data_IF_641803191819
#
_entry.id   IF_641803191819
#
_cell.length_a   1.000
_cell.length_b   1.000
_cell.length_c   1.000
_cell.angle_alpha   90.00
_cell.angle_beta   90.00
_cell.angle_gamma   90.00
#
_symmetry.space_group_name_H-M   'P 1'
#
loop_
_entity.id
_entity.type
_entity.pdbx_description
1 polymer ?
#
# COMPACT_ATOMS: atom_id res chain seq x y z
N UNK A 1 -21.00 20.51 -6.81
CA UNK A 1 -21.61 19.37 -6.82
C UNK A 1 -22.09 18.84 -5.71
N UNK A 2 -23.45 18.21 -5.31
CA UNK A 2 -24.24 18.04 -3.94
C UNK A 2 -23.41 16.38 -4.03
N UNK A 3 -22.50 15.93 -3.57
CA UNK A 3 -22.52 14.64 -3.61
C UNK A 3 -23.33 13.34 -2.86
N UNK A 4 -24.07 14.33 -1.56
CA UNK A 4 -25.23 13.29 -1.28
C UNK A 4 -25.98 13.11 -2.49
N UNK A 5 -26.46 13.48 -3.31
CA UNK A 5 -27.43 13.54 -4.54
C UNK A 5 -27.35 12.71 -5.87
N UNK A 6 -25.52 12.19 -5.58
CA UNK A 6 -25.42 11.16 -6.54
C UNK A 6 -25.33 9.55 -5.95
N UNK A 7 -25.38 8.75 -7.03
CA UNK A 7 -25.72 7.36 -6.78
C UNK A 7 -24.17 6.75 -6.74
N UNK A 8 -23.66 6.59 -5.33
CA UNK A 8 -22.15 6.10 -5.27
C UNK A 8 -22.02 4.26 -5.60
N UNK A 9 -20.86 4.06 -6.24
CA UNK A 9 -20.62 2.56 -5.94
C UNK A 9 -19.14 2.47 -5.13
N UNK A 10 -19.78 1.70 -4.22
CA UNK A 10 -18.24 1.30 -3.07
C UNK A 10 -17.80 -0.44 -3.62
N UNK A 11 -16.70 -0.28 -4.37
CA UNK A 11 -16.04 -1.64 -5.19
C UNK A 11 -15.53 -2.15 -4.11
N UNK A 12 -15.85 -3.31 -3.77
CA UNK A 12 -15.72 -3.95 -2.31
C UNK A 12 -15.29 -5.61 -2.64
N UNK A 13 -14.88 -6.36 -2.09
CA UNK A 13 -14.61 -7.94 -2.53
C UNK A 13 -13.93 -8.15 -3.79
N UNK A 14 -13.86 -8.19 -4.81
CA UNK A 14 -13.26 -8.75 -5.91
C UNK A 14 -12.70 -10.11 -5.77
N UNK A 15 -11.33 -10.29 -6.78
CA UNK A 15 -11.18 -11.77 -7.21
C UNK A 15 -9.26 -11.90 -6.42
N UNK A 16 -8.54 -10.84 -5.93
CA UNK A 16 -7.67 -10.75 -5.69
C UNK A 16 -7.66 -11.67 -4.22
N UNK A 17 -6.18 -11.97 -3.68
CA UNK A 17 -6.17 -12.87 -2.48
C UNK A 17 -6.21 -12.18 -1.34
N UNK A 18 -6.73 -10.78 -0.98
CA UNK A 18 -6.64 -9.67 -0.24
C UNK A 18 -8.36 -9.51 -0.37
N UNK A 19 -9.18 -10.82 -1.15
CA UNK A 19 -10.33 -10.48 -0.84
C UNK A 19 -11.16 -10.04 0.62
N UNK A 20 -11.00 -10.66 1.37
CA UNK A 20 -11.39 -10.44 2.44
C UNK A 20 -11.14 -8.98 3.15
N UNK A 21 -10.17 -8.87 3.29
CA UNK A 21 -9.57 -7.69 3.79
C UNK A 21 -10.41 -6.13 2.72
N UNK A 22 -10.76 -6.40 1.60
CA UNK A 22 -11.44 -5.31 0.86
C UNK A 22 -13.06 -5.62 1.69
N UNK A 23 -13.47 -6.83 1.40
CA UNK A 23 -14.89 -7.06 2.17
C UNK A 23 -15.14 -6.42 3.13
N UNK A 24 -14.32 -6.49 4.29
CA UNK A 24 -14.16 -5.62 5.44
C UNK A 24 -13.99 -4.24 5.62
N UNK A 25 -13.50 -3.67 4.57
CA UNK A 25 -12.78 -2.21 4.67
C UNK A 25 -14.06 -2.20 3.73
N UNK A 26 -15.20 -2.38 2.44
CA UNK A 26 -15.76 -2.16 1.93
C UNK A 26 -17.32 -1.69 3.00
N UNK A 27 -17.50 -3.23 3.58
CA UNK A 27 -18.70 -2.79 4.30
C UNK A 27 -18.65 -1.87 5.58
N UNK A 28 -17.33 -1.61 6.35
CA UNK A 28 -17.11 -0.36 6.70
C UNK A 28 -17.29 1.11 6.60
N UNK A 29 -16.70 1.19 5.41
CA UNK A 29 -16.68 2.19 4.06
C UNK A 29 -18.24 2.85 4.15
N UNK A 30 -18.86 1.62 3.28
CA UNK A 30 -20.50 1.73 3.15
C UNK A 30 -21.06 2.08 4.02
N UNK A 31 -20.69 1.22 5.37
CA UNK A 31 -21.86 2.07 6.32
C UNK A 31 -21.56 3.37 6.86
N UNK A 32 -20.38 3.79 6.86
CA UNK A 32 -20.07 5.13 7.06
C UNK A 32 -20.73 6.40 5.95
N UNK A 33 -20.95 5.54 4.83
CA UNK A 33 -21.09 6.40 3.90
C UNK A 33 -22.80 6.77 4.02
N UNK A 34 -23.22 5.23 4.33
CA UNK A 34 -25.10 5.53 4.62
C UNK A 34 -25.05 5.96 5.43
N UNK A 35 -24.61 5.76 6.85
CA UNK A 35 -24.90 6.74 8.25
C UNK A 35 -24.87 8.69 8.04
N UNK A 36 -24.19 8.76 7.26
CA UNK A 36 -23.87 10.15 6.77
C UNK A 36 -25.02 10.78 5.46
N UNK A 37 -25.57 9.74 5.19
CA UNK A 37 -26.80 10.20 3.73
C UNK A 37 -26.28 10.23 2.52
N UNK A 38 -25.59 9.11 2.33
CA UNK A 38 -24.97 9.40 0.75
C UNK A 38 -25.80 8.03 0.55
N UNK A 39 -26.01 8.25 -0.71
CA UNK A 39 -26.41 6.97 -1.61
C UNK A 39 -25.94 6.53 -2.08
N UNK A 40 -24.97 5.14 -1.49
CA UNK A 40 -24.10 4.79 -1.33
C UNK A 40 -24.58 2.80 -1.65
N UNK A 41 -23.59 2.29 -2.26
CA UNK A 41 -24.20 0.82 -2.60
C UNK A 41 -22.99 -0.49 -2.91
N UNK A 42 -23.10 -1.73 -2.08
CA UNK A 42 -21.75 -1.89 -2.22
C UNK A 42 -21.85 -2.84 -3.34
N UNK A 43 -20.84 -2.48 -4.27
CA UNK A 43 -20.65 -3.55 -5.45
C UNK A 43 -19.57 -4.74 -5.73
N UNK A 44 -19.34 -5.71 -6.02
CA UNK A 44 -18.46 -6.64 -5.68
C UNK A 44 -18.29 -7.09 -8.04
N UNK A 45 -17.27 -6.58 -7.78
CA UNK A 45 -16.38 -7.29 -9.47
C UNK A 45 -16.65 -8.14 -9.53
N UNK A 46 -16.77 -9.32 -8.58
CA UNK A 46 -17.04 -10.77 -8.80
C UNK A 46 -17.83 -11.39 -9.12
N UNK A 47 -18.77 -10.59 -8.89
CA UNK A 47 -20.86 -10.90 -8.99
C UNK A 47 -21.25 -9.92 -10.17
N UNK A 48 -20.46 -8.12 -10.33
CA UNK A 48 -21.22 -7.39 -11.47
C UNK A 48 -20.54 -6.79 -11.86
N UNK A 49 -20.61 -6.49 -13.40
CA UNK A 49 -20.02 -6.06 -14.71
C UNK A 49 -19.65 -4.54 -14.39
N UNK A 50 -18.62 -3.90 -13.59
CA UNK A 50 -18.10 -2.86 -13.19
C UNK A 50 -18.36 -1.94 -14.39
N UNK A 51 -18.18 -2.34 -15.80
CA UNK A 51 -18.73 -1.68 -17.13
C UNK A 51 -19.68 -1.17 -17.17
N UNK A 52 -20.85 -1.80 -16.35
CA UNK A 52 -22.33 -1.35 -16.35
C UNK A 52 -22.26 0.08 -15.65
N UNK A 53 -21.83 -0.14 -14.77
CA UNK A 53 -21.97 0.88 -13.82
C UNK A 53 -22.05 2.28 -14.35
N UNK A 54 -21.99 2.88 -14.99
CA UNK A 54 -22.30 4.51 -15.80
C UNK A 54 -24.02 3.90 -16.54
N UNK A 55 -24.32 2.93 -17.29
CA UNK A 55 -25.70 2.85 -17.56
C UNK A 55 -26.97 2.37 -16.90
N UNK A 56 -26.31 1.56 -15.84
CA UNK A 56 -27.22 1.66 -14.55
C UNK A 56 -27.26 2.91 -13.45
N UNK A 57 -26.77 4.04 -13.91
CA UNK A 57 -26.93 5.23 -13.57
C UNK A 57 -26.29 5.64 -12.08
N UNK A 58 -25.01 5.01 -12.07
CA UNK A 58 -23.98 5.30 -10.60
C UNK A 58 -22.99 6.80 -11.33
N UNK A 59 -22.60 7.52 -10.70
CA UNK A 59 -22.11 8.84 -10.91
C UNK A 59 -20.68 9.00 -10.32
N UNK A 60 -20.16 7.68 -9.43
CA UNK A 60 -19.18 8.01 -8.67
C UNK A 60 -18.84 6.59 -7.97
N UNK A 61 -17.63 6.85 -7.97
CA UNK A 61 -16.53 5.00 -7.56
C UNK A 61 -16.07 5.30 -6.10
N UNK A 62 -15.95 4.68 -5.12
CA UNK A 62 -15.41 5.25 -4.06
C UNK A 62 -14.28 3.19 -4.18
N UNK A 63 -13.34 3.41 -4.32
CA UNK A 63 -12.81 2.63 -4.91
C UNK A 63 -11.65 1.72 -3.51
N UNK A 64 -12.29 0.91 -2.69
CA UNK A 64 -11.91 -0.35 -1.43
C UNK A 64 -10.96 -1.50 -1.93
N UNK A 65 -11.18 -1.91 -3.20
CA UNK A 65 -10.49 -3.52 -3.47
C UNK A 65 -8.93 -2.94 -3.22
N UNK A 66 -8.94 -4.58 -3.00
CA UNK A 66 -7.22 -4.57 -2.53
C UNK A 66 -6.28 -5.40 -3.52
N UNK A 67 -5.35 -5.26 -3.93
CA UNK A 67 -4.59 -6.25 -4.57
C UNK A 67 -4.69 -5.71 -5.99
N UNK A 68 -4.44 -7.26 -7.26
CA UNK A 68 -4.44 -7.17 -8.02
C UNK A 68 -6.03 -6.90 -8.69
N UNK A 69 -6.09 -5.48 -9.71
CA UNK A 69 -7.45 -5.41 -10.06
C UNK A 69 -8.25 -4.78 -9.88
N UNK A 70 -7.71 -4.12 -8.36
CA UNK A 70 -7.98 -3.17 -7.77
C UNK A 70 -6.99 -2.28 -7.31
N UNK A 71 -5.57 -2.23 -7.01
CA UNK A 71 -4.28 -1.35 -7.19
C UNK A 71 -3.46 -1.38 -7.81
N UNK A 72 -3.73 -1.60 -8.74
CA UNK A 72 -2.76 -2.32 -10.11
C UNK A 72 -3.05 -1.06 -11.41
N UNK A 73 -4.18 -0.57 -11.29
CA UNK A 73 -4.66 0.48 -12.27
C UNK A 73 -5.32 -0.42 -13.12
N UNK A 74 -5.68 -1.18 -13.74
CA UNK A 74 -6.58 -1.82 -14.20
C UNK A 74 -8.10 -1.64 -14.37
N UNK A 75 -8.83 -1.52 -12.65
CA UNK A 75 -9.64 -0.92 -12.13
C UNK A 75 -9.92 0.58 -12.90
N UNK A 76 -8.91 1.48 -12.66
CA UNK A 76 -8.62 2.74 -12.72
C UNK A 76 -9.08 3.60 -13.87
N UNK A 77 -8.28 2.53 -14.89
CA UNK A 77 -8.30 2.41 -16.38
C UNK A 77 -9.71 2.19 -16.90
N UNK A 78 -10.36 1.08 -16.63
CA UNK A 78 -11.88 1.17 -17.20
C UNK A 78 -12.94 2.13 -16.29
N UNK A 79 -12.85 2.71 -15.30
CA UNK A 79 -13.57 3.73 -14.60
C UNK A 79 -12.90 5.09 -15.62
N UNK A 80 -12.37 5.30 -15.76
CA UNK A 80 -11.73 6.22 -16.64
C UNK A 80 -12.12 6.44 -18.29
N UNK A 81 -12.35 4.80 -18.78
CA UNK A 81 -13.29 4.68 -20.03
C UNK A 81 -14.43 4.75 -20.04
N UNK A 82 -15.15 4.50 -18.87
CA UNK A 82 -16.53 4.74 -18.70
C UNK A 82 -17.26 6.02 -18.08
N UNK A 83 -16.17 7.04 -17.85
CA UNK A 83 -16.36 8.34 -17.45
C UNK A 83 -16.90 8.26 -16.11
N UNK A 84 -16.56 7.86 -15.29
CA UNK A 84 -16.60 7.74 -14.00
C UNK A 84 -15.77 8.15 -12.88
N UNK A 85 -15.78 9.31 -12.28
CA UNK A 85 -15.14 9.76 -11.15
C UNK A 85 -14.95 8.51 -10.25
N UNK A 86 -13.58 8.63 -9.39
CA UNK A 86 -13.49 7.30 -8.53
C UNK A 86 -12.40 7.91 -7.00
N UNK A 87 -12.36 7.52 -6.32
CA UNK A 87 -11.28 7.47 -5.06
C UNK A 87 -9.98 6.83 -5.19
N UNK A 88 -8.66 7.88 -4.84
CA UNK A 88 -7.41 7.11 -4.86
C UNK A 88 -6.62 7.74 -6.08
N UNK A 89 -5.87 7.32 -6.32
CA UNK A 89 -5.00 7.55 -7.47
C UNK A 89 -5.16 6.89 -9.18
N UNK A 90 -5.02 7.72 -10.00
CA UNK A 90 -5.02 7.29 -11.17
C UNK A 90 -4.37 5.97 -11.61
N UNK A 91 -4.52 5.43 -13.06
CA UNK A 91 -4.20 4.41 -13.74
C UNK A 91 -2.66 4.72 -12.91
N UNK A 92 -1.72 5.30 -14.06
CA UNK A 92 -0.53 5.63 -13.93
C UNK A 92 0.23 4.99 -12.35
N UNK A 93 0.19 5.89 -11.38
CA UNK A 93 0.27 5.57 -10.01
C UNK A 93 -0.06 4.36 -9.44
N UNK A 94 -1.26 3.92 -9.54
CA UNK A 94 -1.49 2.97 -9.21
C UNK A 94 -0.66 1.51 -10.23
N UNK A 95 -0.75 1.39 -11.22
CA UNK A 95 0.15 0.80 -11.76
C UNK A 95 1.71 0.36 -11.14
N UNK A 96 2.30 1.93 -10.97
CA UNK A 96 3.23 2.27 -10.86
C UNK A 96 4.01 1.82 -9.19
N UNK A 97 3.13 1.93 -8.53
CA UNK A 97 3.03 1.50 -7.09
C UNK A 97 2.83 0.47 -6.57
N UNK A 98 2.34 -0.02 -7.65
CA UNK A 98 2.25 -2.13 -7.10
C UNK A 98 3.23 -2.61 -7.67
N UNK A 99 4.26 -2.15 -8.50
CA UNK A 99 5.18 -2.76 -8.91
C UNK A 99 6.37 -2.29 -7.86
N UNK A 100 7.03 -2.82 -6.97
CA UNK A 100 7.94 -2.42 -5.86
C UNK A 100 9.34 -1.95 -6.42
N UNK A 101 9.72 -2.56 -7.64
CA UNK A 101 11.23 -2.93 -8.08
C UNK A 101 11.35 -1.34 -8.94
N UNK A 102 9.80 -1.45 -9.74
CA UNK A 102 9.64 0.23 -10.56
C UNK A 102 9.69 1.43 -9.66
N UNK A 103 8.69 1.62 -8.90
CA UNK A 103 8.51 2.59 -8.06
C UNK A 103 9.79 2.67 -6.89
N UNK A 104 10.69 1.84 -6.42
CA UNK A 104 11.85 2.22 -5.82
C UNK A 104 12.93 2.72 -7.02
N UNK A 105 13.37 1.85 -8.34
CA UNK A 105 13.83 2.71 -9.24
C UNK A 105 13.58 3.95 -9.46
N UNK A 106 11.96 4.32 -9.22
CA UNK A 106 11.85 5.86 -9.64
C UNK A 106 12.22 7.01 -8.75
N UNK A 107 12.11 6.46 -7.30
CA UNK A 107 12.65 7.00 -5.97
C UNK A 107 13.93 7.21 -5.85
N UNK A 108 14.92 6.32 -6.40
CA UNK A 108 16.22 6.65 -6.22
C UNK A 108 16.46 7.45 -7.23
N UNK A 109 15.73 7.65 -8.72
CA UNK A 109 16.59 8.20 -9.84
C UNK A 109 15.82 9.56 -9.95
N UNK A 110 15.14 9.87 -8.32
CA UNK A 110 15.23 11.31 -7.88
C UNK A 110 15.54 11.66 -6.66
N UNK A 111 16.56 10.74 -6.09
CA UNK A 111 17.48 10.47 -5.01
C UNK A 111 16.83 10.61 -3.84
N UNK A 112 15.54 10.13 -3.60
CA UNK A 112 14.78 9.76 -2.37
C UNK A 112 15.54 8.13 -2.08
N UNK A 113 15.83 8.35 -0.51
CA UNK A 113 16.11 6.97 0.17
C UNK A 113 15.46 5.73 0.22
N UNK A 114 15.89 4.38 -0.56
CA UNK A 114 15.37 3.05 -0.55
C UNK A 114 16.55 2.39 0.13
N UNK A 115 16.06 1.11 0.15
CA UNK A 115 17.45 -0.13 0.21
C UNK A 115 18.00 -0.34 -0.85
N UNK A 116 19.33 -0.52 -0.34
CA UNK A 116 20.01 -1.12 -1.50
C UNK A 116 19.40 -2.43 -1.99
N UNK A 117 19.56 -2.54 -3.09
CA UNK A 117 18.79 -3.73 -3.64
C UNK A 117 19.47 -4.46 -5.23
N UNK A 118 19.27 -5.57 -5.34
CA UNK A 118 19.64 -6.68 -6.80
C UNK A 118 18.42 -6.87 -7.07
N UNK A 119 18.23 -7.07 -8.43
CA UNK A 119 17.35 -7.70 -9.23
C UNK A 119 17.23 -8.55 -10.10
N UNK A 120 16.32 -9.76 -9.37
CA UNK A 120 16.67 -11.36 -10.26
C UNK A 120 15.38 -11.28 -11.08
N UNK A 121 15.43 -11.58 -12.12
CA UNK A 121 13.47 -11.83 -13.23
C UNK A 121 14.11 -13.89 -13.48
N UNK A 122 13.10 -13.97 -13.23
CA UNK A 122 13.23 -15.49 -14.17
C UNK A 122 14.32 -15.86 -15.06
N UNK A 123 14.32 -14.96 -15.91
CA UNK A 123 15.43 -15.11 -17.16
C UNK A 123 16.82 -14.66 -16.73
N UNK A 124 16.97 -14.22 -15.89
CA UNK A 124 18.43 -14.00 -15.52
C UNK A 124 18.85 -15.05 -14.19
N UNK A 125 17.92 -15.08 -13.23
CA UNK A 125 18.27 -16.33 -12.24
C UNK A 125 19.35 -17.28 -12.24
N UNK A 126 19.91 -17.98 -13.38
CA UNK A 126 20.52 -18.64 -13.50
C UNK A 126 22.25 -18.29 -13.75
N UNK A 127 22.04 -16.77 -13.35
CA UNK A 127 23.34 -16.09 -13.26
C UNK A 127 23.39 -15.57 -12.18
N UNK A 128 22.37 -15.78 -10.98
CA UNK A 128 22.36 -15.14 -10.02
C UNK A 128 23.97 -15.92 -9.16
N UNK A 129 24.90 -15.35 -8.36
CA UNK A 129 25.48 -15.19 -7.71
C UNK A 129 25.79 -15.09 -5.94
N UNK A 130 25.36 -15.29 -5.32
CA UNK A 130 24.57 -16.11 -4.21
C UNK A 130 25.96 -14.54 -3.27
N UNK A 131 27.13 -15.51 -3.40
CA UNK A 131 28.40 -14.75 -2.33
C UNK A 131 28.59 -13.01 -3.09
N UNK A 132 28.22 -12.81 -4.17
CA UNK A 132 28.54 -11.65 -4.89
C UNK A 132 27.57 -10.63 -4.22
N UNK A 133 26.52 -11.20 -4.33
CA UNK A 133 25.08 -10.26 -3.68
C UNK A 133 25.48 -10.11 -2.12
N UNK A 134 26.19 -11.00 -1.34
CA UNK A 134 26.09 -10.63 -0.48
C UNK A 134 27.41 -9.93 0.00
N UNK A 135 28.13 -10.36 -0.66
CA UNK A 135 29.31 -8.95 -0.56
C UNK A 135 29.35 -7.59 -1.17
N UNK A 136 27.97 -7.68 -1.55
CA UNK A 136 27.55 -6.21 -2.10
C UNK A 136 26.46 -5.40 -0.98
N UNK A 137 25.33 -6.59 -0.41
CA UNK A 137 24.41 -5.60 0.29
C UNK A 137 24.62 -6.44 1.90
N UNK A 138 25.53 -7.12 2.19
CA UNK A 138 25.34 -7.83 3.22
C UNK A 138 24.29 -8.51 3.90
N UNK A 139 24.64 -9.40 4.98
CA UNK A 139 23.53 -9.72 5.49
C UNK A 139 23.08 -9.56 7.15
N UNK A 140 21.69 -9.95 7.18
CA UNK A 140 20.86 -10.90 6.59
C UNK A 140 20.21 -9.39 5.40
N UNK A 141 19.35 -10.23 4.33
CA UNK A 141 18.85 -9.66 3.39
C UNK A 141 17.26 -10.39 3.44
N UNK A 142 16.28 -9.27 2.42
CA UNK A 142 15.40 -9.61 2.40
C UNK A 142 14.91 -9.92 1.10
N UNK A 143 14.31 -11.26 0.54
CA UNK A 143 14.43 -11.62 -0.79
C UNK A 143 12.48 -11.53 -0.90
N UNK A 144 11.90 -11.14 -1.44
CA UNK A 144 10.65 -10.68 -1.79
C UNK A 144 10.27 -10.30 -3.67
N UNK A 145 8.88 -11.26 -3.62
CA UNK A 145 8.37 -10.67 -5.16
C UNK A 145 8.04 -9.36 -5.62
N UNK A 146 7.98 -8.75 -6.59
CA UNK A 146 8.20 -7.16 -6.81
C UNK A 146 6.06 -6.89 -7.12
N UNK A 147 5.29 -7.26 -7.63
CA UNK A 147 4.18 -7.66 -7.61
C UNK A 147 3.27 -7.42 -6.74
N UNK A 148 3.30 -8.62 -5.88
CA UNK A 148 3.08 -9.09 -4.90
C UNK A 148 2.80 -8.00 -3.29
N UNK A 149 1.26 -8.21 -2.75
CA UNK A 149 1.45 -7.53 -1.59
C UNK A 149 1.32 -8.79 -0.25
N UNK A 150 0.83 -8.06 1.09
CA UNK A 150 0.82 -8.74 1.97
C UNK A 150 1.49 -9.80 2.59
N UNK A 151 2.43 -9.69 2.59
CA UNK A 151 4.11 -10.34 2.75
C UNK A 151 4.23 -11.77 1.58
N UNK A 152 3.13 -11.89 1.07
CA UNK A 152 3.29 -13.10 -0.06
C UNK A 152 5.02 -13.45 -0.60
N UNK A 153 5.51 -14.59 -0.07
CA UNK A 153 6.77 -14.90 -0.78
C UNK A 153 8.01 -14.22 -0.26
N UNK A 154 7.59 -13.63 0.74
CA UNK A 154 9.22 -12.76 1.66
C UNK A 154 9.30 -13.93 2.41
N UNK A 155 10.98 -13.73 2.07
CA UNK A 155 11.76 -14.62 2.99
C UNK A 155 12.73 -13.60 3.38
N UNK A 156 13.43 -13.87 4.75
CA UNK A 156 14.91 -13.30 5.17
C UNK A 156 15.69 -14.32 5.78
N UNK A 157 16.83 -13.70 4.66
CA UNK A 157 18.11 -14.70 4.25
C UNK A 157 19.05 -14.17 5.59
N UNK A 158 19.57 -15.07 6.10
CA UNK A 158 20.38 -15.21 7.18
C UNK A 158 21.59 -15.72 7.00
N UNK A 159 22.22 -16.38 5.90
CA UNK A 159 23.16 -17.04 4.65
C UNK A 159 23.11 -17.26 4.10
N UNK A 160 24.28 -17.02 2.95
CA UNK A 160 24.60 -17.12 1.83
C UNK A 160 23.64 -18.88 0.88
N UNK A 161 24.17 -19.35 1.49
CA UNK A 161 23.17 -20.81 1.22
C UNK A 161 21.80 -20.57 1.19
N UNK A 162 21.20 -20.07 2.14
CA UNK A 162 19.67 -19.68 1.48
C UNK A 162 19.50 -19.11 0.57
N UNK A 163 20.13 -17.86 -0.06
CA UNK A 163 19.44 -16.83 -0.70
C UNK A 163 18.94 -17.86 -2.02
N UNK A 164 19.92 -18.60 -2.64
CA UNK A 164 19.06 -19.17 -3.54
C UNK A 164 17.69 -19.74 -3.72
N UNK A 165 17.22 -20.54 -2.78
CA UNK A 165 16.28 -21.22 -2.20
C UNK A 165 15.58 -20.18 -1.80
N UNK A 166 15.77 -18.97 -1.45
CA UNK A 166 14.81 -17.61 -1.20
C UNK A 166 13.72 -17.16 -2.44
N UNK A 167 15.34 -17.07 -3.42
CA UNK A 167 14.66 -16.47 -4.81
C UNK A 167 14.07 -17.48 -5.24
N UNK A 168 14.05 -18.91 -5.66
CA UNK A 168 13.43 -19.85 -6.06
C UNK A 168 12.16 -19.81 -5.62
N UNK A 169 11.62 -19.66 -4.12
CA UNK A 169 10.37 -19.80 -3.02
C UNK A 169 9.87 -18.22 -4.20
N UNK A 170 10.32 -17.15 -3.98
CA UNK A 170 10.37 -16.09 -4.41
C UNK A 170 9.69 -16.04 -5.86
N UNK A 171 9.90 -16.58 -6.68
CA UNK A 171 9.97 -16.70 -8.50
C UNK A 171 8.53 -17.46 -8.91
N UNK A 172 8.07 -18.64 -7.33
CA UNK A 172 6.84 -18.99 -7.47
C UNK A 172 5.08 -17.64 -7.61
N UNK A 173 5.45 -16.87 -6.95
CA UNK A 173 5.00 -15.75 -7.10
C UNK A 173 4.76 -14.95 -8.04
N UNK A 174 5.93 -14.30 -8.85
CA UNK A 174 6.34 -13.45 -9.68
C UNK A 174 7.32 -13.59 -10.33
N UNK A 175 7.84 -13.23 -11.43
CA UNK A 175 8.64 -13.43 -12.23
C UNK A 175 9.92 -12.20 -11.95
N UNK A 176 10.18 -11.42 -11.33
CA UNK A 176 10.69 -10.14 -11.11
C UNK A 176 11.05 -10.31 -9.52
N UNK A 177 12.13 -10.74 -8.51
CA UNK A 177 12.51 -10.84 -7.34
C UNK A 177 13.54 -9.31 -7.04
N UNK A 178 13.18 -8.92 -5.84
CA UNK A 178 13.88 -8.04 -4.93
C UNK A 178 14.75 -8.70 -4.19
N UNK A 179 15.76 -8.74 -4.11
CA UNK A 179 16.69 -8.85 -2.84
C UNK A 179 17.64 -7.57 -2.18
N UNK A 180 16.94 -7.45 -1.37
CA UNK A 180 17.10 -6.00 -0.15
C UNK A 180 18.41 -6.15 1.03
N UNK A 181 19.19 -5.23 1.37
CA UNK A 181 19.26 -5.19 2.83
C UNK A 181 18.33 -5.18 3.25
N UNK A 182 18.57 -5.90 4.69
CA UNK A 182 17.92 -5.72 5.62
C UNK A 182 17.86 -4.20 6.80
N UNK A 183 16.61 -3.81 6.18
CA UNK A 183 16.54 -2.60 7.31
C UNK A 183 16.16 -3.08 9.14
N UNK A 184 16.73 -2.77 9.75
CA UNK A 184 17.00 -3.38 11.28
C UNK A 184 16.15 -2.62 12.35
N UNK A 185 15.57 -1.34 11.69
CA UNK A 185 15.36 -0.47 13.09
C UNK A 185 14.15 -0.02 12.66
N UNK A 186 13.16 0.72 13.18
CA UNK A 186 11.82 1.02 13.46
C UNK A 186 11.23 0.70 12.19
N UNK A 187 9.62 -0.15 11.98
CA UNK A 187 8.97 0.04 10.82
C UNK A 187 7.69 1.12 11.03
N UNK A 188 7.53 2.15 10.28
CA UNK A 188 6.99 3.20 10.13
C UNK A 188 5.35 3.10 8.69
N UNK A 189 4.47 3.47 8.84
CA UNK A 189 3.83 3.43 7.74
C UNK A 189 3.07 5.84 8.13
N UNK A 190 3.06 6.20 7.04
CA UNK A 190 2.60 7.12 6.68
C UNK A 190 1.00 7.83 6.07
N UNK A 191 0.39 7.82 6.73
CA UNK A 191 -1.00 8.12 5.54
C UNK A 191 -0.72 9.69 4.65
N UNK A 192 -0.86 9.67 3.87
CA UNK A 192 -1.55 11.11 3.16
C UNK A 192 -2.68 10.81 2.44
N UNK A 193 -4.03 12.34 3.14
CA UNK A 193 -4.98 12.31 2.59
C UNK A 193 -4.77 13.60 1.80
N UNK A 194 -5.41 14.23 0.57
CA UNK A 194 -5.20 15.36 0.00
C UNK A 194 -3.91 15.79 -0.23
N UNK A 195 -2.82 14.85 -0.22
CA UNK A 195 -2.00 15.73 -0.70
C UNK A 195 -0.94 16.72 0.59
N UNK A 196 -2.01 15.91 1.87
CA UNK A 196 -1.10 16.27 3.73
C UNK A 196 -0.93 15.02 3.91
N UNK A 197 0.13 15.32 4.74
CA UNK A 197 1.01 14.49 5.33
C UNK A 197 0.49 13.85 6.63
N UNK A 198 -0.51 12.94 7.19
CA UNK A 198 -0.65 12.43 8.71
C UNK A 198 0.34 12.06 9.69
N UNK A 199 0.18 12.08 10.71
CA UNK A 199 1.14 11.43 11.90
C UNK A 199 1.61 9.79 11.40
N UNK A 200 2.49 9.79 11.81
CA UNK A 200 2.93 8.47 11.26
C UNK A 200 2.80 7.68 12.68
N UNK A 201 2.45 6.19 12.29
CA UNK A 201 2.07 5.08 12.99
C UNK A 201 3.28 3.94 12.83
N UNK A 202 3.84 3.89 14.13
CA UNK A 202 5.51 3.10 14.31
C UNK A 202 4.47 1.51 14.49
N UNK A 203 5.02 0.50 13.77
CA UNK A 203 4.47 -0.99 14.03
C UNK A 203 5.93 -1.86 14.87
N UNK A 204 5.12 -2.20 16.06
CA UNK A 204 6.15 -3.07 16.86
C UNK A 204 5.49 -4.52 16.55
N UNK A 205 6.21 -5.07 15.38
CA UNK A 205 5.26 -6.67 15.63
C UNK A 205 5.87 -7.65 16.64
N UNK A 206 5.59 -8.54 17.19
CA UNK A 206 5.34 -9.72 18.46
C UNK A 206 6.79 -10.34 17.85
N UNK A 207 6.64 -10.47 16.04
CA UNK A 207 8.02 -11.67 15.44
C UNK A 207 9.37 -10.83 14.91
N UNK A 208 9.96 -11.02 14.20
CA UNK A 208 10.81 -10.85 13.62
C UNK A 208 10.82 -9.57 12.21
N UNK A 209 9.54 -9.62 12.06
CA UNK A 209 9.18 -8.53 10.99
C UNK A 209 7.79 -8.55 10.95
N UNK A 210 6.95 -7.70 10.63
CA UNK A 210 5.65 -7.47 10.03
C UNK A 210 4.88 -8.38 8.74
N UNK A 211 5.02 -9.29 9.23
CA UNK A 211 4.20 -10.81 8.35
C UNK A 211 3.16 -10.70 8.35
N UNK A 212 2.09 -11.66 7.20
CA UNK A 212 0.79 -11.60 7.01
C UNK A 212 0.08 -12.15 8.57
N UNK A 213 0.71 -12.33 9.59
CA UNK A 213 -0.05 -13.31 10.46
C UNK A 213 0.18 -11.98 11.43
N UNK A 214 0.52 -11.06 11.84
CA UNK A 214 1.49 -10.24 12.55
C UNK A 214 0.02 -8.41 11.58
N UNK A 215 -0.12 -8.70 10.89
CA UNK A 215 -0.60 -8.03 10.31
C UNK A 215 -2.43 -8.04 9.66
N UNK A 216 -2.64 -9.96 10.02
CA UNK A 216 -4.44 -10.04 10.04
C UNK A 216 -5.06 -11.19 11.14
N UNK A 217 -4.11 -11.70 11.66
CA UNK A 217 -4.40 -12.39 13.02
C UNK A 217 -3.93 -12.45 13.82
N UNK A 218 -2.76 -11.52 14.07
CA UNK A 218 -2.18 -11.88 15.90
C UNK A 218 -2.64 -9.87 16.41
N UNK A 219 -3.25 -10.39 17.71
CA UNK A 219 -3.71 -9.17 17.95
C UNK A 219 -2.28 -8.40 19.22
N UNK A 220 -1.52 -9.22 18.82
CA UNK A 220 0.29 -8.68 19.86
C UNK A 220 0.70 -7.72 19.33
N UNK A 221 0.54 -7.62 17.91
CA UNK A 221 1.09 -6.48 17.38
C UNK A 221 0.94 -4.70 18.10
N UNK A 222 1.74 -4.39 18.76
CA UNK A 222 1.84 -2.64 19.06
C UNK A 222 1.93 -1.91 17.91
N UNK A 223 0.94 -1.17 18.00
CA UNK A 223 0.64 -0.17 17.19
C UNK A 223 0.88 1.64 18.28
N UNK A 224 1.77 2.64 17.70
CA UNK A 224 1.87 3.76 18.13
C UNK A 224 1.53 5.11 17.41
N UNK A 225 0.92 5.57 17.74
CA UNK A 225 0.23 7.07 16.72
C UNK A 225 0.09 7.71 18.18
N UNK A 226 1.08 9.36 17.81
CA UNK A 226 1.90 8.90 16.66
C UNK A 226 3.11 8.43 17.30
N UNK A 227 3.80 8.02 16.47
CA UNK A 227 5.20 7.43 16.65
C UNK A 227 6.02 7.20 17.55
N UNK A 228 5.86 8.63 18.02
CA UNK A 228 6.99 8.79 18.93
C UNK A 228 8.10 9.21 18.47
N UNK A 229 8.46 9.91 17.03
CA UNK A 229 10.21 10.71 16.92
C UNK A 229 9.56 12.16 17.15
N UNK A 230 11.03 12.42 17.79
CA UNK A 230 11.21 14.29 17.56
C UNK A 230 10.74 14.86 16.49
N UNK A 231 10.09 15.68 17.33
CA UNK A 231 9.30 16.94 16.25
C UNK A 231 10.59 17.22 14.67
N UNK A 232 11.82 17.59 14.67
CA UNK A 232 12.93 17.72 13.91
C UNK A 232 12.74 16.49 13.08
N UNK A 233 12.19 14.87 13.44
CA UNK A 233 12.37 13.66 12.98
C UNK A 233 11.03 13.94 12.00
N UNK A 234 10.05 13.80 12.23
CA UNK A 234 9.27 14.17 11.97
C UNK A 234 8.13 15.12 11.24
N UNK A 235 9.06 15.95 10.88
CA UNK A 235 9.73 16.80 9.98
C UNK A 235 9.98 16.66 8.60
N UNK A 236 11.00 15.78 8.98
CA UNK A 236 12.46 15.20 8.13
C UNK A 236 11.31 14.15 7.04
N UNK A 237 10.77 13.09 8.14
CA UNK A 237 10.10 12.05 7.58
C UNK A 237 9.05 12.68 6.86
N UNK A 238 7.96 13.80 7.44
CA UNK A 238 6.97 14.22 6.34
C UNK A 238 7.03 14.97 5.06
N UNK A 239 8.27 15.24 4.87
CA UNK A 239 8.78 16.07 3.93
C UNK A 239 9.35 14.64 2.81
N UNK A 240 9.81 13.78 3.34
CA UNK A 240 10.40 12.64 2.54
C UNK A 240 9.21 11.59 1.63
N UNK A 241 8.18 11.69 2.94
CA UNK A 241 6.60 11.19 2.15
C UNK A 241 5.94 12.05 1.26
N UNK A 242 6.28 13.18 1.65
CA UNK A 242 5.10 14.15 0.60
C UNK A 242 5.83 13.97 -0.75
N UNK A 243 7.28 14.27 -0.71
CA UNK A 243 7.94 14.01 -2.23
C UNK A 243 7.74 12.52 -2.56
N UNK A 244 7.72 11.49 -1.45
CA UNK A 244 7.82 10.35 -2.59
C UNK A 244 6.17 9.82 -3.12
N UNK A 245 5.66 10.34 -2.43
CA UNK A 245 4.06 10.59 -2.55
C UNK A 245 3.64 11.49 -4.05
N UNK A 246 4.28 12.47 -4.23
CA UNK A 246 4.03 13.51 -5.53
C UNK A 246 4.90 13.04 -6.86
N UNK A 247 6.15 12.34 -6.37
CA UNK A 247 7.24 11.69 -7.27
C UNK A 247 6.37 10.94 -8.31
N UNK A 248 5.53 9.62 -7.44
CA UNK A 248 4.71 8.66 -8.11
C UNK A 248 3.56 8.86 -8.43
N UNK A 249 3.32 10.38 -8.38
CA UNK A 249 1.80 10.54 -9.03
C UNK A 249 0.69 10.46 -8.29
N UNK A 250 1.24 10.45 -6.99
CA UNK A 250 -0.27 9.96 -5.92
C UNK A 250 -1.37 11.06 -6.31
N UNK A 251 -2.38 10.62 -6.09
CA UNK A 251 -3.76 11.40 -5.47
C UNK A 251 -4.68 10.92 -4.63
N UNK A 252 -5.24 11.81 -4.29
CA UNK A 252 -6.39 11.76 -3.20
C UNK A 252 -5.96 11.04 -1.82
N UNK A 253 -5.60 9.72 -1.69
CA UNK A 253 -5.33 9.20 -0.37
C UNK A 253 -4.67 8.21 -0.96
N UNK A 254 -3.55 8.03 0.24
CA UNK A 254 -1.78 7.05 0.07
C UNK A 254 -1.89 6.18 1.58
N UNK A 255 -1.18 5.35 1.71
CA UNK A 255 -0.21 5.11 2.78
C UNK A 255 1.23 4.81 2.05
N UNK A 256 1.84 5.60 2.83
CA UNK A 256 3.54 5.07 2.52
C UNK A 256 4.31 4.42 3.62
N UNK A 257 5.20 3.38 3.20
CA UNK A 257 5.62 2.46 4.01
C UNK A 257 7.43 3.07 4.18
N UNK A 258 7.70 2.84 5.56
CA UNK A 258 9.06 3.39 5.82
C UNK A 258 9.69 2.89 6.85
N UNK A 259 10.75 2.57 6.43
CA UNK A 259 11.78 1.79 7.70
C UNK A 259 12.64 2.53 8.08
N UNK A 260 13.66 2.47 8.99
CA UNK A 260 15.07 2.88 9.14
C UNK A 260 15.95 1.79 9.36
N UNK A 261 17.29 2.37 9.03
CA UNK A 261 18.20 1.46 9.12
C UNK A 261 18.50 1.62 10.43
N UNK A 262 19.65 0.35 10.20
CA UNK A 262 20.74 0.42 11.36
C UNK A 262 21.09 1.85 12.03
N UNK A 263 21.24 2.63 11.44
CA UNK A 263 22.01 4.03 11.70
C UNK A 263 21.11 5.35 12.19
N UNK A 264 19.66 4.73 11.68
CA UNK A 264 18.06 4.95 12.03
C UNK A 264 17.95 6.36 10.62
N UNK A 265 18.32 6.08 9.28
CA UNK A 265 18.08 6.91 8.56
C UNK A 265 17.10 6.45 7.78
N UNK A 266 15.91 6.89 7.57
CA UNK A 266 14.65 6.39 6.67
C UNK A 266 14.34 5.99 5.20
N UNK A 267 13.98 4.56 5.14
CA UNK A 267 14.15 4.13 3.80
C UNK A 267 13.20 4.03 3.53
N UNK A 268 12.19 4.10 2.51
CA UNK A 268 11.22 4.32 1.70
C UNK A 268 11.18 2.26 1.45
N UNK A 269 9.58 2.24 1.41
CA UNK A 269 9.41 0.58 1.71
C UNK A 269 8.48 0.33 0.11
N UNK A 270 7.31 0.93 0.42
CA UNK A 270 6.05 0.61 -1.08
C UNK A 270 5.29 1.74 -0.51
N UNK A 271 4.59 2.01 -1.06
CA UNK A 271 2.54 2.41 -1.58
C UNK A 271 2.27 1.85 -1.71
N UNK A 272 1.06 2.17 -1.02
CA UNK A 272 -0.41 1.37 -0.49
C UNK A 272 -1.26 2.44 -1.10
N UNK A 273 -1.91 2.10 -2.50
CA UNK A 273 -3.03 3.41 -3.03
C UNK A 273 -4.46 2.98 -2.16
N UNK A 274 -4.87 2.07 -2.02
CA UNK A 274 -6.25 1.82 -1.33
C UNK A 274 -5.72 1.10 0.12
N UNK A 275 -5.22 1.74 1.08
CA UNK A 275 -5.05 1.23 2.26
C UNK A 275 -6.13 0.77 2.95
N UNK A 276 -6.12 -0.22 3.92
CA UNK A 276 -7.48 -0.98 4.54
C UNK A 276 -8.02 0.33 5.40
N UNK A 277 -9.12 -0.06 5.70
CA UNK A 277 -10.39 0.95 6.21
C UNK A 277 -11.14 0.05 7.58
N UNK A 278 -10.54 -0.80 8.00
CA UNK A 278 -11.24 -1.74 9.22
C UNK A 278 -10.85 -0.58 10.16
N UNK A 279 -11.54 -1.06 11.58
CA UNK A 279 -11.31 -0.40 13.15
C UNK A 279 -10.12 -0.57 13.45
N UNK A 280 -9.02 -1.69 12.60
CA UNK A 280 -7.87 -2.19 12.92
C UNK A 280 -7.22 -1.46 12.20
N UNK A 281 -7.04 -0.64 11.05
CA UNK A 281 -6.53 0.05 9.68
C UNK A 281 -5.64 0.87 10.25
N UNK A 282 -4.73 1.24 9.87
CA UNK A 282 -3.65 2.62 10.06
C UNK A 282 -3.95 3.79 9.77
N UNK A 283 -4.38 3.89 8.60
CA UNK A 283 -4.79 4.71 8.35
C UNK A 283 -6.04 5.88 8.91
N UNK A 284 -7.03 5.14 9.58
CA UNK A 284 -7.85 5.52 10.68
C UNK A 284 -7.28 6.19 11.85
N UNK A 285 -6.41 4.92 12.06
CA UNK A 285 -5.76 5.14 13.48
C UNK A 285 -5.00 6.21 13.68
N UNK A 286 -4.54 7.16 12.40
CA UNK A 286 -3.00 7.75 12.42
C UNK A 286 -4.40 9.29 12.04
N UNK A 287 -5.24 8.87 11.27
CA UNK A 287 -6.82 10.47 11.12
C UNK A 287 -7.35 10.78 12.26
N UNK A 288 -7.55 9.85 13.60
CA UNK A 288 -8.18 9.81 14.61
C UNK A 288 -7.50 10.50 15.56
N UNK A 289 -6.16 10.54 15.48
CA UNK A 289 -4.91 11.56 16.18
C UNK A 289 -4.91 13.09 16.06
N UNK A 290 -5.80 13.42 14.93
CA UNK A 290 -5.51 14.60 14.15
C UNK A 290 -6.96 15.43 14.51
N UNK A 291 -7.86 14.65 15.30
CA UNK A 291 -9.63 14.52 15.56
C UNK A 291 -10.39 14.25 14.44
N UNK A 292 -10.03 13.67 13.55
CA UNK A 292 -10.95 12.98 12.17
C UNK A 292 -11.09 11.77 12.10
N UNK A 293 -12.54 11.59 12.44
CA UNK A 293 -13.48 10.47 12.78
C UNK A 293 -12.84 9.65 11.29
N UNK A 294 -13.53 8.27 11.63
CA UNK A 294 -14.01 7.41 10.62
C UNK A 294 -14.48 7.98 9.59
N UNK A 295 -16.06 8.29 10.09
CA UNK A 295 -17.04 8.56 9.32
C UNK A 295 -16.41 9.96 7.93
N UNK A 296 -16.27 11.05 8.81
CA UNK A 296 -15.39 12.38 8.30
C UNK A 296 -14.12 11.87 7.46
N UNK A 297 -13.34 10.81 7.80
CA UNK A 297 -12.68 10.54 6.73
C UNK A 297 -12.85 9.74 5.98
N UNK A 298 -14.21 8.99 5.11
CA UNK A 298 -14.44 8.20 4.49
C UNK A 298 -15.39 9.40 3.94
N UNK A 299 -15.70 10.15 4.30
CA UNK A 299 -16.30 11.79 3.37
C UNK A 299 -15.24 12.56 2.52
N UNK A 300 -14.01 12.47 3.69
CA UNK A 300 -12.81 13.22 3.00
C UNK A 300 -12.46 12.60 1.76
N UNK A 301 -11.95 11.14 1.83
CA UNK A 301 -12.17 10.45 0.80
C UNK A 301 -12.93 10.39 -0.43
N UNK A 302 -13.61 10.40 -0.32
CA UNK A 302 -14.67 10.49 -1.39
C UNK A 302 -15.10 12.03 -2.23
N UNK A 303 -14.74 12.97 -1.03
CA UNK A 303 -14.70 14.65 -1.86
C UNK A 303 -13.31 15.09 -2.54
N UNK A 304 -12.10 13.96 -2.76
CA UNK A 304 -10.73 13.55 -3.44
C UNK A 304 -11.17 13.02 -4.92
N UNK A 305 -12.63 12.38 -5.18
CA UNK A 305 -12.23 11.77 -6.15
C UNK A 305 -12.78 12.97 -7.41
N UNK A 306 -11.73 12.10 -8.62
CA UNK A 306 -11.62 13.08 -9.73
C UNK A 306 -12.21 12.48 -10.85
#
# INVERSE_FOLDING_TARGET
MNLKQEKIAVLLGGTSAEREVSLNSGAAVLSALVSQGYNAHGIDPKEYNVANLKADGFDRVFNILHGRGGEDGTMQGLLEQIGLPYTGCGVMASALTMDKMRTKMLWKAFGLPVADMEIVTKENVHELNPQAVVEKLGLPLMVKPSLEGSSVGLTKVKAVEELKSAVDYALKFDNTILIEEWLAGDELTVPVLGGEVLPAVRIVPEGEFYDYDAKYISDNTQYFCPAGLSAEREQELAKLVKRAYDVVGCRGWSRIDVMTDAQGNFRLVEVNTNPGMTSHSLFPKSASTVGISFEQLVVKILELSA
#
